data_IF_852071131765
#
_entry.id   IF_852071131765
#
_cell.length_a   1.000
_cell.length_b   1.000
_cell.length_c   1.000
_cell.angle_alpha   90.00
_cell.angle_beta   90.00
_cell.angle_gamma   90.00
#
_symmetry.space_group_name_H-M   'P 1'
#
loop_
_entity.id
_entity.type
_entity.pdbx_description
1 polymer ?
#
# COMPACT_ATOMS: atom_id res chain seq x y z
N UNK A 1 68.35 -5.41 -8.71
CA UNK A 1 67.88 -6.37 -8.40
C UNK A 1 66.25 -6.82 -8.04
N UNK A 2 65.50 -7.11 -8.60
CA UNK A 2 64.20 -6.98 -8.04
C UNK A 2 63.01 -6.50 -7.49
N UNK A 3 62.49 -5.39 -7.71
CA UNK A 3 60.90 -6.12 -8.30
C UNK A 3 59.56 -6.28 -7.29
N UNK A 4 58.61 -5.99 -7.51
CA UNK A 4 57.12 -6.83 -7.02
C UNK A 4 56.89 -6.31 -5.62
N UNK A 5 55.88 -5.68 -5.00
CA UNK A 5 54.37 -5.47 -5.71
C UNK A 5 53.73 -4.50 -4.53
N UNK A 6 52.91 -3.79 -5.76
CA UNK A 6 51.71 -3.06 -5.11
C UNK A 6 50.63 -3.92 -4.49
N UNK A 7 49.98 -3.41 -3.24
CA UNK A 7 48.84 -4.06 -2.98
C UNK A 7 48.06 -3.39 -2.34
N UNK A 8 47.33 -2.28 -2.97
CA UNK A 8 46.44 -1.80 -1.73
C UNK A 8 45.28 -2.16 -1.49
N UNK A 9 45.05 -2.92 -0.55
CA UNK A 9 43.58 -3.55 0.25
C UNK A 9 43.12 -2.52 0.40
N UNK A 10 42.00 -2.03 -0.66
CA UNK A 10 40.44 -1.57 -0.88
C UNK A 10 39.55 -2.91 0.21
N UNK A 11 39.36 -1.86 1.59
CA UNK A 11 38.21 -2.82 1.97
C UNK A 11 37.57 -2.00 1.72
N UNK A 12 36.59 -2.73 0.69
CA UNK A 12 34.88 -2.53 -0.08
C UNK A 12 34.63 -2.77 1.66
N UNK A 13 33.57 -2.05 1.92
CA UNK A 13 32.45 -2.22 2.54
C UNK A 13 31.65 -3.04 2.18
N UNK A 14 31.23 -4.20 2.56
CA UNK A 14 30.10 -4.90 2.00
C UNK A 14 28.79 -5.10 2.92
N UNK A 15 28.78 -3.84 3.19
CA UNK A 15 27.49 -4.14 4.23
C UNK A 15 26.24 -4.87 3.08
N UNK A 16 26.32 -6.31 3.24
CA UNK A 16 25.46 -6.95 3.69
C UNK A 16 23.62 -6.66 4.11
N UNK A 17 23.06 -5.99 2.83
CA UNK A 17 22.24 -5.51 3.35
C UNK A 17 20.88 -6.27 3.58
N UNK A 18 20.46 -6.74 4.72
CA UNK A 18 19.82 -7.69 5.93
C UNK A 18 18.95 -7.24 5.80
N UNK A 19 17.57 -7.05 4.66
CA UNK A 19 16.62 -6.51 4.56
C UNK A 19 16.11 -6.97 3.27
N UNK A 20 15.45 -7.64 3.13
CA UNK A 20 14.36 -8.44 2.17
C UNK A 20 13.59 -9.74 2.40
N UNK A 21 13.73 -10.37 3.46
CA UNK A 21 12.62 -11.38 4.10
C UNK A 21 11.80 -12.11 5.22
N UNK A 22 11.53 -10.86 5.87
CA UNK A 22 10.88 -10.85 7.12
C UNK A 22 9.13 -10.99 6.65
N UNK A 23 8.76 -10.95 5.52
CA UNK A 23 7.76 -10.81 4.64
C UNK A 23 7.30 -11.39 3.48
N UNK A 24 6.79 -12.86 3.66
CA UNK A 24 6.06 -13.47 2.18
C UNK A 24 5.09 -12.32 1.89
N UNK A 25 5.38 -11.01 1.53
CA UNK A 25 4.55 -10.62 0.36
C UNK A 25 4.87 -11.28 -0.89
N UNK A 26 3.93 -11.33 -1.30
CA UNK A 26 3.79 -12.18 -3.01
C UNK A 26 4.17 -11.01 -3.52
N UNK A 27 5.64 -10.46 -3.19
CA UNK A 27 6.59 -9.83 -4.13
C UNK A 27 6.44 -11.08 -5.27
N UNK A 28 5.71 -11.19 -6.12
CA UNK A 28 6.19 -11.98 -7.54
C UNK A 28 6.88 -11.00 -8.76
N UNK A 29 8.56 -11.21 -8.27
CA UNK A 29 9.33 -9.81 -8.88
C UNK A 29 8.67 -9.80 -10.13
N UNK A 30 7.73 -8.64 -10.48
CA UNK A 30 7.54 -8.50 -11.54
C UNK A 30 8.09 -8.73 -12.81
N UNK A 31 10.02 -8.80 -13.13
CA UNK A 31 11.26 -9.47 -13.33
C UNK A 31 11.02 -10.54 -13.72
N UNK A 32 10.15 -11.55 -13.42
CA UNK A 32 10.50 -13.26 -13.88
C UNK A 32 8.69 -13.60 -14.18
N UNK A 33 8.10 -12.53 -14.62
CA UNK A 33 6.81 -12.88 -15.38
C UNK A 33 7.22 -12.79 -16.91
N UNK A 34 7.51 -14.20 -17.56
CA UNK A 34 7.82 -14.22 -19.41
C UNK A 34 6.58 -13.66 -19.84
N UNK A 35 7.55 -12.96 -20.96
CA UNK A 35 6.88 -11.63 -21.21
C UNK A 35 5.52 -12.24 -22.66
N UNK A 36 6.21 -13.81 -22.67
CA UNK A 36 5.48 -14.04 -24.12
C UNK A 36 3.96 -14.81 -24.32
N UNK A 37 3.62 -15.87 -22.75
CA UNK A 37 2.19 -15.84 -22.24
C UNK A 37 2.32 -15.77 -20.82
N UNK A 38 2.10 -14.76 -19.70
CA UNK A 38 1.62 -15.22 -19.04
C UNK A 38 0.62 -15.82 -18.44
N UNK A 39 0.61 -17.02 -18.14
CA UNK A 39 -0.71 -17.81 -17.49
C UNK A 39 -1.45 -17.07 -16.42
N UNK A 40 -2.88 -17.05 -16.56
CA UNK A 40 -3.71 -16.54 -15.93
C UNK A 40 -3.26 -16.45 -14.18
N UNK A 41 -2.53 -17.65 -13.81
CA UNK A 41 -2.18 -17.32 -12.24
C UNK A 41 -1.35 -16.11 -12.19
N UNK A 42 -0.51 -15.77 -13.22
CA UNK A 42 0.44 -14.90 -12.67
C UNK A 42 -0.13 -13.26 -13.38
N UNK A 43 -1.02 -13.31 -13.91
CA UNK A 43 -1.76 -11.46 -14.20
C UNK A 43 -1.75 -11.11 -12.88
N UNK A 44 -1.49 -9.67 -12.59
CA UNK A 44 -1.91 -8.67 -11.45
C UNK A 44 -3.25 -8.71 -11.23
N UNK A 45 -3.43 -8.97 -10.36
CA UNK A 45 -5.08 -8.53 -10.07
C UNK A 45 -5.68 -7.30 -9.48
N UNK A 46 -6.11 -7.01 -9.37
CA UNK A 46 -7.28 -5.63 -9.38
C UNK A 46 -8.66 -5.35 -9.06
N UNK A 47 -8.48 -5.22 -7.58
CA UNK A 47 -9.64 -4.90 -7.20
C UNK A 47 -10.33 -3.57 -7.83
N UNK A 48 -11.22 -3.71 -8.72
CA UNK A 48 -12.23 -2.02 -9.25
C UNK A 48 -12.91 -1.76 -7.77
N UNK A 49 -13.35 -0.25 -7.69
CA UNK A 49 -14.25 0.41 -6.99
C UNK A 49 -15.41 -0.73 -6.60
N UNK A 50 -15.95 -0.73 -5.62
CA UNK A 50 -17.69 -1.38 -5.66
C UNK A 50 -17.76 -2.93 -5.74
N UNK A 51 -16.37 -4.09 -6.58
CA UNK A 51 -16.07 -5.22 -6.81
C UNK A 51 -15.70 -5.56 -5.36
N UNK A 52 -16.47 -6.97 -4.85
CA UNK A 52 -15.80 -7.53 -3.75
C UNK A 52 -14.00 -8.55 -4.43
N UNK A 53 -14.53 -8.72 -5.29
CA UNK A 53 -13.46 -9.64 -5.95
C UNK A 53 -12.39 -9.07 -6.87
N UNK A 54 -11.12 -9.15 -6.83
CA UNK A 54 -10.31 -8.99 -7.81
C UNK A 54 -10.36 -9.44 -9.13
N UNK A 55 -9.86 -8.44 -9.93
CA UNK A 55 -10.47 -8.78 -11.45
C UNK A 55 -9.04 -9.19 -12.20
N UNK A 56 -8.10 -9.89 -12.90
CA UNK A 56 -7.11 -9.95 -13.75
C UNK A 56 -7.21 -8.77 -14.36
N UNK A 57 -5.60 -7.78 -14.54
CA UNK A 57 -5.90 -6.57 -15.41
C UNK A 57 -5.91 -6.94 -16.83
N UNK A 58 -6.15 -5.90 -17.63
CA UNK A 58 -6.57 -6.03 -19.31
C UNK A 58 -5.28 -6.11 -19.47
N UNK A 59 -4.52 -6.98 -20.22
CA UNK A 59 -3.81 -7.98 -21.26
C UNK A 59 -2.97 -6.67 -21.93
N UNK A 60 -3.59 -5.67 -22.50
CA UNK A 60 -2.86 -4.19 -22.91
C UNK A 60 -2.12 -3.34 -21.51
N UNK A 61 -2.61 -3.36 -20.57
CA UNK A 61 -2.17 -2.57 -19.64
C UNK A 61 -1.16 -3.21 -18.82
N UNK A 62 0.43 -2.80 -18.37
CA UNK A 62 1.36 -3.18 -17.66
C UNK A 62 1.47 -2.14 -16.31
N UNK A 63 1.78 -3.54 -15.32
CA UNK A 63 2.18 -2.52 -13.88
C UNK A 63 3.61 -1.85 -14.13
N UNK A 64 4.18 0.03 -13.87
CA UNK A 64 5.26 -0.37 -13.95
C UNK A 64 6.05 -1.02 -13.06
N UNK A 65 7.34 -1.16 -13.38
CA UNK A 65 8.35 -2.11 -12.60
C UNK A 65 8.67 -1.57 -11.13
N UNK A 66 8.81 -0.16 -11.08
CA UNK A 66 9.72 0.11 -9.87
C UNK A 66 8.23 1.34 -9.09
N UNK A 67 7.83 0.89 -7.64
CA UNK A 67 6.96 1.75 -7.22
C UNK A 67 7.12 3.10 -7.26
N UNK A 68 6.41 4.52 -7.59
CA UNK A 68 6.06 5.53 -7.39
C UNK A 68 6.38 5.70 -5.83
N UNK A 69 5.36 5.18 -5.36
CA UNK A 69 6.13 5.55 -3.84
C UNK A 69 5.67 4.35 -3.07
N UNK A 70 7.19 3.93 -1.86
CA UNK A 70 7.32 2.89 -1.09
C UNK A 70 6.82 3.57 0.39
N UNK A 71 5.80 2.91 0.98
CA UNK A 71 5.62 3.37 2.49
C UNK A 71 6.67 3.26 3.19
N UNK A 72 7.22 4.20 3.95
CA UNK A 72 7.98 3.78 5.12
C UNK A 72 7.96 2.61 6.23
N UNK A 73 6.29 2.58 6.80
CA UNK A 73 5.50 2.26 8.09
C UNK A 73 4.80 0.99 7.42
N UNK A 74 4.93 0.52 6.00
CA UNK A 74 3.45 -0.73 5.72
C UNK A 74 3.95 -1.62 6.17
N UNK A 75 5.37 -2.38 6.37
CA UNK A 75 5.87 -3.39 7.44
C UNK A 75 5.33 -3.74 9.13
N UNK A 76 5.21 -2.45 9.87
CA UNK A 76 4.83 -1.66 10.68
C UNK A 76 3.23 -2.35 10.91
N UNK A 77 2.57 -1.76 10.18
CA UNK A 77 1.00 -1.47 10.03
C UNK A 77 0.52 -3.28 9.77
N UNK A 78 1.35 -4.11 9.06
CA UNK A 78 1.03 -5.54 8.41
C UNK A 78 0.87 -5.80 9.83
N UNK A 79 2.13 -5.81 10.40
CA UNK A 79 2.56 -6.48 11.58
C UNK A 79 1.58 -6.22 12.78
N UNK A 80 1.37 -4.34 12.95
CA UNK A 80 0.18 -4.46 14.02
C UNK A 80 -1.70 -5.01 13.38
N UNK A 81 -1.62 -5.12 12.23
CA UNK A 81 -2.90 -5.94 11.78
C UNK A 81 -3.05 -7.09 12.39
N UNK A 82 -1.81 -8.50 12.41
CA UNK A 82 -1.61 -9.69 12.90
C UNK A 82 -1.94 -9.78 14.11
N UNK A 83 -1.18 -8.62 14.85
CA UNK A 83 -1.17 -8.43 15.82
C UNK A 83 -2.53 -8.24 17.15
N UNK A 84 -3.13 -7.60 15.86
CA UNK A 84 -4.71 -6.95 16.70
C UNK A 84 -5.64 -8.47 16.81
N UNK A 85 -5.03 -9.05 15.59
CA UNK A 85 -6.31 -10.32 15.53
C UNK A 85 -5.42 -11.31 16.34
N UNK A 86 -4.04 -11.88 16.65
CA UNK A 86 -3.52 -12.50 17.49
C UNK A 86 -4.45 -11.63 18.83
N UNK A 87 -3.95 -11.09 19.27
CA UNK A 87 -4.61 -10.55 20.70
C UNK A 87 -6.41 -10.42 20.90
N UNK A 88 -6.91 -10.53 19.92
CA UNK A 88 -8.09 -10.86 20.04
C UNK A 88 -8.84 -12.09 20.14
N UNK A 89 -7.88 -12.88 19.69
CA UNK A 89 -7.84 -14.50 19.89
C UNK A 89 -7.81 -14.64 21.15
N UNK A 90 -6.67 -14.75 21.50
CA UNK A 90 -6.31 -14.52 23.07
C UNK A 90 -7.34 -13.97 24.05
N UNK A 91 -7.76 -12.93 23.54
CA UNK A 91 -8.95 -11.88 24.62
C UNK A 91 -10.27 -13.10 24.62
N UNK A 92 -10.53 -13.50 23.63
CA UNK A 92 -11.68 -14.35 23.42
C UNK A 92 -11.49 -15.99 24.21
N UNK A 93 -10.20 -16.25 24.30
CA UNK A 93 -10.12 -17.28 25.37
C UNK A 93 -10.06 -17.09 26.67
N UNK A 94 -9.08 -16.15 27.19
CA UNK A 94 -8.82 -15.80 28.54
C UNK A 94 -10.66 -15.37 28.98
N UNK A 95 -11.40 -14.41 27.85
CA UNK A 95 -12.99 -14.61 28.72
C UNK A 95 -13.07 -15.46 28.53
N UNK A 96 -13.52 -16.76 27.86
CA UNK A 96 -14.11 -18.29 27.87
C UNK A 96 -13.33 -18.90 29.60
N UNK A 97 -11.57 -18.47 29.47
CA UNK A 97 -11.47 -19.25 30.84
C UNK A 97 -11.96 -18.44 32.33
N UNK A 98 -12.40 -17.40 32.14
CA UNK A 98 -12.83 -16.69 33.56
C UNK A 98 -14.30 -16.67 33.43
N UNK A 99 -14.91 -17.12 32.78
CA UNK A 99 -16.33 -17.37 32.85
C UNK A 99 -16.42 -18.94 33.45
N UNK A 100 -15.84 -19.58 32.53
CA UNK A 100 -15.93 -21.45 33.10
C UNK A 100 -14.45 -21.67 34.18
N UNK A 101 -13.47 -21.25 34.50
CA UNK A 101 -12.64 -21.96 35.21
C UNK A 101 -12.88 -21.13 36.80
N UNK A 102 -12.60 -19.62 36.89
CA UNK A 102 -12.61 -18.70 38.15
C UNK A 102 -13.61 -18.96 38.82
N UNK A 103 -15.06 -18.80 38.18
CA UNK A 103 -16.08 -18.54 39.17
C UNK A 103 -15.93 -17.12 39.30
N UNK A 104 -15.52 -16.25 38.91
CA UNK A 104 -15.27 -14.49 38.93
C UNK A 104 -16.61 -14.21 38.25
N UNK A 105 -17.18 -13.12 38.72
CA UNK A 105 -18.51 -12.21 37.98
C UNK A 105 -17.95 -12.45 36.58
N UNK A 106 -19.40 -12.66 35.89
CA UNK A 106 -19.39 -12.67 34.30
C UNK A 106 -19.09 -11.01 33.42
N UNK A 107 -18.92 -9.69 34.61
CA UNK A 107 -18.48 -8.72 34.39
C UNK A 107 -16.72 -8.15 34.25
N UNK A 108 -16.54 -9.21 35.20
CA UNK A 108 -14.72 -9.11 34.90
C UNK A 108 -14.72 -9.88 33.92
N UNK A 109 -14.78 -10.62 33.85
CA UNK A 109 -14.58 -12.16 32.56
C UNK A 109 -14.64 -10.96 31.19
N UNK A 110 -15.93 -10.03 31.13
CA UNK A 110 -15.69 -9.56 29.90
C UNK A 110 -15.55 -8.78 30.03
N UNK A 111 -15.50 -7.71 30.79
CA UNK A 111 -14.01 -6.46 30.72
C UNK A 111 -12.85 -6.69 30.14
N UNK A 112 -12.28 -7.81 30.83
CA UNK A 112 -11.10 -8.27 30.40
C UNK A 112 -10.74 -8.80 29.09
N UNK A 113 -12.00 -9.41 28.79
CA UNK A 113 -12.02 -10.13 27.34
C UNK A 113 -11.94 -8.59 26.61
N UNK A 114 -13.06 -7.83 26.76
CA UNK A 114 -13.21 -6.32 25.64
C UNK A 114 -12.12 -5.57 25.51
N UNK A 115 -10.97 -5.57 26.74
CA UNK A 115 -9.76 -4.57 26.54
C UNK A 115 -8.85 -5.35 25.85
N UNK A 116 -8.87 -6.62 25.35
CA UNK A 116 -8.07 -7.47 24.80
C UNK A 116 -8.33 -7.75 23.51
N UNK A 117 -9.37 -7.70 22.83
CA UNK A 117 -10.19 -7.43 21.75
C UNK A 117 -10.18 -6.19 20.93
N UNK A 118 -10.05 -4.87 22.17
CA UNK A 118 -10.45 -3.30 21.45
C UNK A 118 -9.59 -3.26 20.74
N UNK A 119 -8.11 -3.87 20.71
CA UNK A 119 -7.53 -2.92 19.20
C UNK A 119 -7.69 -3.40 18.07
N UNK A 120 -8.06 -4.74 17.96
CA UNK A 120 -8.84 -4.71 16.72
C UNK A 120 -9.43 -4.38 15.80
N UNK A 121 -10.60 -3.90 16.26
CA UNK A 121 -11.64 -2.55 15.90
C UNK A 121 -10.56 -1.70 15.11
N UNK A 122 -9.89 -0.90 16.45
CA UNK A 122 -8.95 0.08 16.66
C UNK A 122 -7.69 0.68 15.44
N UNK A 123 -7.47 -1.21 15.15
CA UNK A 123 -6.21 -0.81 14.31
C UNK A 123 -7.05 -1.22 13.03
N UNK A 124 -7.89 -1.75 12.94
CA UNK A 124 -8.75 -1.70 11.35
C UNK A 124 -9.09 -0.82 10.73
N UNK A 125 -9.72 0.32 11.64
CA UNK A 125 -10.59 1.71 11.09
C UNK A 125 -9.57 2.81 11.24
N UNK A 126 -8.12 2.48 11.70
CA UNK A 126 -7.06 3.57 10.84
C UNK A 126 -6.31 2.64 9.85
N UNK A 127 -5.93 1.88 9.97
CA UNK A 127 -4.91 1.35 8.60
C UNK A 127 -5.75 0.04 8.38
N UNK A 128 -6.64 0.16 7.92
CA UNK A 128 -7.55 0.18 6.53
C UNK A 128 -7.32 0.61 5.47
N UNK A 129 -6.68 1.83 5.63
CA UNK A 129 -6.80 2.64 4.40
C UNK A 129 -5.30 3.11 3.86
N UNK A 130 -4.41 2.04 4.78
CA UNK A 130 -3.49 2.31 4.31
C UNK A 130 -2.59 2.21 3.36
N UNK A 131 -2.20 2.70 2.30
CA UNK A 131 -1.14 2.78 0.78
C UNK A 131 -0.08 2.34 1.24
N UNK A 132 0.51 0.87 1.02
CA UNK A 132 2.09 0.22 1.03
C UNK A 132 2.49 0.95 -0.03
N UNK A 133 2.24 0.32 -1.32
CA UNK A 133 3.14 1.10 -2.47
C UNK A 133 1.61 1.69 -3.62
N UNK A 134 2.14 2.39 -4.21
CA UNK A 134 1.88 3.08 -5.30
C UNK A 134 2.55 2.97 -6.73
N UNK A 135 1.95 2.16 -7.91
CA UNK A 135 2.34 1.47 -9.04
C UNK A 135 1.87 2.87 -10.17
N UNK A 136 2.97 2.63 -11.36
CA UNK A 136 1.75 3.69 -12.71
C UNK A 136 1.46 2.78 -13.35
N UNK A 137 0.57 2.86 -14.20
CA UNK A 137 0.05 1.91 -14.87
C UNK A 137 0.26 2.45 -16.65
N UNK A 138 0.85 1.68 -17.82
CA UNK A 138 0.81 1.89 -18.55
C UNK A 138 0.17 1.24 -19.49
N UNK A 139 0.09 1.71 -21.07
CA UNK A 139 -0.19 1.17 -21.79
C UNK A 139 0.71 0.39 -22.70
N UNK A 140 1.00 -1.08 -23.20
CA UNK A 140 1.65 -1.63 -23.97
C UNK A 140 1.90 -0.75 -25.54
N UNK A 141 0.53 -0.70 -26.13
CA UNK A 141 0.68 0.18 -27.52
C UNK A 141 1.04 1.23 -27.62
N UNK A 142 1.10 2.28 -26.26
CA UNK A 142 1.27 3.94 -26.48
C UNK A 142 2.91 4.20 -26.11
N UNK A 143 3.55 4.90 -26.92
CA UNK A 143 5.17 5.35 -26.54
C UNK A 143 5.02 5.91 -24.98
N UNK A 144 5.70 6.29 -24.20
CA UNK A 144 5.71 6.45 -22.59
C UNK A 144 6.09 7.92 -22.47
N UNK A 145 5.88 8.82 -23.55
CA UNK A 145 6.21 10.23 -23.12
C UNK A 145 5.10 11.39 -22.27
N UNK A 146 5.95 12.14 -21.82
CA UNK A 146 5.31 12.88 -20.90
C UNK A 146 3.70 13.15 -20.86
N UNK A 147 3.67 13.58 -22.05
CA UNK A 147 2.38 14.23 -22.51
C UNK A 147 1.45 13.16 -22.56
N UNK A 148 1.66 11.47 -23.11
CA UNK A 148 0.40 10.61 -23.16
C UNK A 148 0.42 10.67 -21.88
N UNK A 149 1.65 10.71 -20.42
CA UNK A 149 1.74 10.29 -19.11
C UNK A 149 0.58 11.26 -18.70
N UNK A 150 0.39 12.58 -18.78
CA UNK A 150 -0.74 13.54 -18.26
C UNK A 150 -1.74 13.62 -18.37
N UNK A 151 -2.17 13.26 -19.81
CA UNK A 151 -3.91 13.35 -19.99
C UNK A 151 -4.53 11.95 -19.55
N UNK A 152 -4.39 10.97 -18.90
CA UNK A 152 -5.19 9.51 -18.79
C UNK A 152 -4.47 8.86 -17.89
N UNK A 153 -3.34 9.67 -16.82
CA UNK A 153 -2.84 8.56 -15.36
C UNK A 153 -3.60 7.96 -14.59
N UNK A 154 -3.97 6.38 -14.55
CA UNK A 154 -4.06 5.48 -13.94
C UNK A 154 -2.84 4.96 -13.20
N UNK A 155 -3.04 5.24 -11.89
CA UNK A 155 -2.23 4.72 -10.73
C UNK A 155 -3.50 3.65 -10.17
N UNK A 156 -2.06 2.51 -9.57
CA UNK A 156 -2.19 1.59 -9.01
C UNK A 156 -1.82 1.63 -7.43
N UNK A 157 -3.36 2.03 -6.43
CA UNK A 157 -2.77 1.97 -5.15
C UNK A 157 -2.75 0.74 -4.35
N UNK A 158 -2.05 0.08 -3.71
CA UNK A 158 -1.79 -1.65 -2.98
C UNK A 158 -2.11 -0.96 -1.52
N UNK A 159 -3.19 -1.48 -1.02
CA UNK A 159 -3.29 -1.51 0.38
C UNK A 159 -3.12 -2.60 0.97
N UNK A 160 -2.65 -2.67 2.75
CA UNK A 160 -2.75 -4.05 3.60
C UNK A 160 -4.15 -4.57 3.33
N UNK A 161 -4.35 -5.62 3.04
CA UNK A 161 -5.80 -6.36 3.47
C UNK A 161 -5.91 -7.05 5.00
N UNK A 162 -7.54 -7.01 5.32
CA UNK A 162 -7.90 -7.15 6.65
C UNK A 162 -6.82 -7.92 7.39
N UNK A 163 -6.13 -9.03 7.09
CA UNK A 163 -5.55 -10.08 7.72
C UNK A 163 -4.07 -9.63 7.77
N UNK A 164 -3.75 -8.34 6.95
CA UNK A 164 -2.31 -8.10 7.15
C UNK A 164 -1.36 -8.97 6.54
N UNK A 165 -1.78 -10.09 5.22
CA UNK A 165 -0.35 -10.93 5.06
C UNK A 165 -0.86 -10.72 3.46
N UNK A 166 -1.34 -10.30 2.53
CA UNK A 166 -2.20 -10.14 1.23
C UNK A 166 -2.41 -8.43 1.12
N UNK A 167 -1.81 -7.99 -0.45
CA UNK A 167 -2.23 -6.70 -0.51
C UNK A 167 -3.26 -6.70 -1.71
N UNK A 168 -4.01 -5.56 -1.30
CA UNK A 168 -4.78 -5.25 -2.64
C UNK A 168 -4.60 -4.08 -3.26
N UNK A 169 -4.40 -4.03 -4.87
CA UNK A 169 -4.50 -3.27 -5.71
C UNK A 169 -5.41 -2.96 -5.91
N UNK A 170 -6.06 -1.41 -6.33
CA UNK A 170 -7.21 -1.02 -6.97
C UNK A 170 -6.32 0.11 -8.09
N UNK A 171 -6.46 0.09 -9.19
CA UNK A 171 -6.86 1.31 -9.68
C UNK A 171 -7.62 2.37 -9.82
N UNK A 172 -6.95 3.52 -9.92
CA UNK A 172 -7.43 4.94 -9.71
C UNK A 172 -7.15 5.61 -10.76
N UNK A 173 -7.43 6.72 -11.38
CA UNK A 173 -7.48 7.69 -12.13
C UNK A 173 -7.11 8.89 -11.30
N UNK A 174 -6.15 9.64 -12.03
CA UNK A 174 -5.22 10.56 -10.99
C UNK A 174 -6.25 11.90 -10.72
N UNK A 175 -7.04 11.93 -12.36
CA UNK A 175 -7.73 12.95 -12.21
C UNK A 175 -8.77 13.52 -11.42
N UNK A 176 -9.27 12.43 -11.19
CA UNK A 176 -10.37 11.61 -9.91
C UNK A 176 -10.14 11.66 -8.64
N UNK A 177 -8.62 11.61 -8.22
CA UNK A 177 -8.75 11.55 -7.03
C UNK A 177 -8.35 12.96 -6.48
N UNK A 178 -8.98 13.17 -4.99
CA UNK A 178 -8.93 14.45 -4.28
C UNK A 178 -8.66 14.56 -2.71
N UNK A 179 -7.65 15.37 -2.63
CA UNK A 179 -7.33 15.59 -0.98
C UNK A 179 -8.76 15.77 -0.32
N UNK A 180 -8.60 15.00 0.94
CA UNK A 180 -9.25 15.25 2.23
C UNK A 180 -9.46 15.32 3.40
N UNK A 181 -9.56 15.79 4.71
CA UNK A 181 -9.11 15.58 5.54
C UNK A 181 -10.18 14.80 6.93
N UNK A 182 -9.82 13.56 6.72
CA UNK A 182 -11.03 12.63 7.49
C UNK A 182 -10.63 12.06 8.18
N UNK A 183 -11.01 11.43 9.26
CA UNK A 183 -10.32 10.07 10.55
C UNK A 183 -9.44 10.81 11.48
N UNK A 184 -9.17 12.64 11.59
CA UNK A 184 -8.13 12.91 12.05
C UNK A 184 -6.73 13.07 11.46
N UNK A 185 -6.96 13.04 9.84
CA UNK A 185 -5.83 12.83 9.19
C UNK A 185 -5.40 11.66 8.16
N UNK A 186 -5.86 10.43 9.47
CA UNK A 186 -5.90 8.71 8.88
C UNK A 186 -6.23 8.70 7.34
N UNK A 187 -7.11 9.74 7.03
CA UNK A 187 -7.50 9.67 5.76
C UNK A 187 -7.30 10.93 4.42
N UNK A 188 -6.40 10.90 3.91
CA UNK A 188 -5.74 11.93 3.07
C UNK A 188 -6.23 11.90 1.64
N UNK A 189 -6.47 10.74 0.79
CA UNK A 189 -6.82 10.69 -0.40
C UNK A 189 -8.29 10.19 -0.44
N UNK A 190 -9.39 10.61 -1.31
CA UNK A 190 -10.63 9.75 -1.56
C UNK A 190 -10.69 9.78 -2.89
N UNK A 191 -10.79 8.68 -3.85
CA UNK A 191 -11.08 8.75 -5.45
C UNK A 191 -12.54 8.41 -5.23
N UNK A 192 -13.17 9.37 -5.86
CA UNK A 192 -14.73 8.57 -6.47
C UNK A 192 -15.06 8.12 -7.93
N UNK A 193 -15.06 7.18 -8.28
CA UNK A 193 -15.63 6.45 -9.52
C UNK A 193 -17.01 7.09 -10.37
N UNK A 194 -16.15 8.05 -11.20
CA UNK A 194 -17.52 8.27 -11.95
C UNK A 194 -18.71 7.97 -12.56
N UNK A 195 -18.50 6.56 -12.72
CA UNK A 195 -19.31 5.38 -13.19
C UNK A 195 -20.36 4.98 -11.70
N UNK A 196 -19.55 4.87 -10.67
CA UNK A 196 -20.26 3.59 -9.81
C UNK A 196 -20.82 4.59 -8.77
N UNK A 197 -20.29 5.89 -8.08
CA UNK A 197 -20.36 6.93 -7.47
C UNK A 197 -19.69 6.39 -5.90
N UNK A 198 -18.89 5.44 -6.43
CA UNK A 198 -18.25 5.02 -5.01
C UNK A 198 -17.28 5.47 -4.46
N UNK A 199 -17.00 6.06 -2.75
CA UNK A 199 -16.32 6.89 -2.52
C UNK A 199 -15.28 5.44 -2.26
N UNK A 200 -13.64 5.32 -2.75
CA UNK A 200 -12.59 4.58 -1.74
C UNK A 200 -11.92 5.42 -1.25
N UNK A 201 -11.45 5.24 0.00
CA UNK A 201 -10.56 6.62 0.61
C UNK A 201 -9.24 5.72 0.76
N UNK A 202 -8.22 6.51 1.32
CA UNK A 202 -6.82 5.87 1.68
C UNK A 202 -6.15 7.19 2.09
N UNK A 203 -4.80 6.24 2.18
CA UNK A 203 -4.06 7.06 3.48
C UNK A 203 -2.68 7.03 2.74
N UNK A 204 -2.27 8.05 2.42
CA UNK A 204 -0.79 8.18 1.86
C UNK A 204 0.62 9.05 2.28
N UNK A 205 1.31 8.47 3.25
CA UNK A 205 2.30 9.48 3.86
C UNK A 205 2.71 10.53 2.89
N UNK A 206 2.67 11.94 3.34
CA UNK A 206 2.89 12.67 2.72
C UNK A 206 4.69 12.91 2.60
N UNK A 207 5.42 13.52 1.54
CA UNK A 207 6.94 13.83 0.53
C UNK A 207 7.83 12.77 1.11
N UNK A 208 6.96 11.20 0.26
CA UNK A 208 7.56 10.03 0.11
C UNK A 208 7.54 9.45 -1.31
N UNK A 209 8.68 9.42 -1.62
CA UNK A 209 8.45 9.01 -3.94
C UNK A 209 9.43 10.00 -4.60
N UNK A 210 9.54 11.16 -4.04
CA UNK A 210 10.44 12.35 -4.72
C UNK A 210 9.55 13.08 -5.65
N UNK A 211 10.19 13.88 -6.67
CA UNK A 211 9.37 14.40 -7.80
C UNK A 211 8.88 13.81 -8.52
N UNK A 212 8.55 12.02 -8.81
CA UNK A 212 7.51 11.81 -9.49
C UNK A 212 6.20 11.92 -8.80
N UNK A 213 6.35 11.70 -7.56
CA UNK A 213 5.35 11.45 -6.76
C UNK A 213 5.23 13.06 -6.43
N UNK A 214 5.39 14.06 -6.07
CA UNK A 214 5.08 14.84 -5.96
C UNK A 214 4.12 15.71 -6.71
N UNK A 215 4.73 15.66 -8.07
CA UNK A 215 3.77 15.79 -9.29
C UNK A 215 2.09 15.03 -9.24
N UNK A 216 2.16 14.24 -8.55
CA UNK A 216 0.93 13.75 -8.27
C UNK A 216 0.00 14.16 -7.22
N UNK A 217 1.03 14.70 -6.29
CA UNK A 217 0.22 15.28 -5.04
C UNK A 217 -0.10 16.60 -6.03
N UNK A 218 0.79 16.85 -6.45
CA UNK A 218 0.30 18.31 -7.08
C UNK A 218 -0.95 18.49 -8.19
N UNK A 219 -0.98 17.78 -8.58
CA UNK A 219 -2.80 17.24 -9.79
C UNK A 219 -3.26 17.18 -8.78
N UNK A 220 -3.22 16.01 -7.26
CA UNK A 220 -4.57 15.72 -6.42
C UNK A 220 -4.93 16.95 -5.86
N UNK A 221 -3.89 17.73 -5.20
CA UNK A 221 -4.24 19.28 -4.42
C UNK A 221 -5.25 20.31 -5.98
N UNK A 222 -4.58 20.63 -7.06
CA UNK A 222 -5.15 20.89 -7.64
C UNK A 222 -6.82 20.66 -8.02
N UNK A 223 -6.73 19.61 -8.12
CA UNK A 223 -8.31 18.86 -8.01
C UNK A 223 -9.24 18.98 -6.74
N UNK A 224 -8.24 19.47 -6.00
CA UNK A 224 -9.33 19.75 -4.64
C UNK A 224 -9.64 21.00 -4.18
N UNK A 225 -9.24 22.20 -5.11
CA UNK A 225 -8.87 23.33 -4.88
C UNK A 225 -7.45 23.78 -3.46
N UNK A 226 -6.83 22.79 -3.78
CA UNK A 226 -5.69 23.65 -2.17
C UNK A 226 -4.56 23.78 -2.84
N UNK A 227 -3.56 24.49 -2.50
CA UNK A 227 -2.37 25.02 -3.22
C UNK A 227 -1.24 24.80 -2.16
N UNK A 228 -0.40 23.54 -1.91
CA UNK A 228 1.08 23.71 -1.37
C UNK A 228 2.08 24.20 -2.32
N UNK A 229 2.05 24.82 -2.79
CA UNK A 229 3.08 25.39 -3.47
C UNK A 229 3.73 23.96 -4.28
N UNK A 230 3.21 22.69 -4.35
CA UNK A 230 4.16 21.76 -5.23
C UNK A 230 3.82 21.88 -6.31
N UNK A 231 3.20 22.70 -7.56
CA UNK A 231 2.76 23.32 -8.40
C UNK A 231 3.89 23.04 -9.63
N UNK A 232 4.48 21.63 -9.85
CA UNK A 232 5.63 21.51 -10.73
C UNK A 232 4.93 22.20 -12.20
N UNK A 233 4.02 21.99 -12.18
CA UNK A 233 3.55 22.26 -13.87
C UNK A 233 2.38 22.96 -13.70
N UNK A 234 2.41 24.52 -13.76
CA UNK A 234 1.27 25.28 -14.17
C UNK A 234 2.00 26.49 -14.63
N UNK A 235 2.63 26.13 -16.34
CA UNK A 235 2.56 26.97 -17.51
C UNK A 235 1.39 26.53 -18.70
N UNK A 236 0.88 27.12 -19.00
CA UNK A 236 -0.84 27.57 -18.95
C UNK A 236 -2.08 26.26 -18.88
#
# INVERSE_FOLDING_TARGET
MLVYSRFALRRAYTSKCIHEKLFHTSRTLLSEVNPVYPDDSHLTKIKKPGMLFSEPIDPNLRMGYNPLYSSPVGGQIAFTKRWSIGLSLIGSYVGYLVHDVTGASDLAGIIGAAVLIAPLPLVQFFAGNYVTNIYRLYRKDEPQTYENLTKDETIVLERIGLFGRKTYATAVKVQDLRLVNKRFGWVNWEYKDPKTNFSTKFYVADNIGGMKMDRIWGIIEKNSGVDNGRSFLNEP
#
